data_IF_667048439841
#
_entry.id   IF_667048439841
#
_cell.length_a   1.000
_cell.length_b   1.000
_cell.length_c   1.000
_cell.angle_alpha   90.00
_cell.angle_beta   90.00
_cell.angle_gamma   90.00
#
_symmetry.space_group_name_H-M   'P 1'
#
loop_
_entity.id
_entity.type
_entity.pdbx_description
1 polymer ?
#
# COMPACT_ATOMS: atom_id res chain seq x y z
N UNK A 1 -15.72 1.27 -9.73
CA UNK A 1 -15.87 -0.26 -10.69
C UNK A 1 -15.02 -1.29 -10.78
N UNK A 2 -15.17 -1.95 -9.79
CA UNK A 2 -14.36 -2.65 -8.79
C UNK A 2 -14.49 -4.11 -9.49
N UNK A 3 -13.39 -5.31 -9.84
CA UNK A 3 -13.27 -6.35 -10.01
C UNK A 3 -13.07 -7.29 -8.81
N UNK A 4 -14.44 -8.23 -9.16
CA UNK A 4 -14.00 -9.37 -7.87
C UNK A 4 -13.44 -10.11 -8.65
N UNK A 5 -12.27 -10.64 -7.53
CA UNK A 5 -11.56 -12.05 -7.71
C UNK A 5 -12.44 -12.94 -7.71
N UNK A 6 -11.63 -13.67 -9.08
CA UNK A 6 -12.15 -15.09 -9.42
C UNK A 6 -11.99 -16.69 -8.14
N UNK A 7 -10.94 -16.14 -7.27
CA UNK A 7 -11.57 -17.10 -5.45
C UNK A 7 -9.79 -17.36 -5.57
N UNK A 8 -9.00 -17.02 -6.25
CA UNK A 8 -7.83 -17.40 -5.87
C UNK A 8 -7.30 -16.15 -4.50
N UNK A 9 -7.36 -15.37 -4.55
CA UNK A 9 -6.90 -14.66 -3.25
C UNK A 9 -8.05 -15.44 -2.11
N UNK A 10 -9.39 -15.18 -2.47
CA UNK A 10 -9.62 -16.20 -1.36
C UNK A 10 -9.16 -17.46 -0.66
N UNK A 11 -8.69 -18.14 -2.02
CA UNK A 11 -7.73 -19.47 -1.34
C UNK A 11 -6.45 -19.71 -0.14
N UNK A 12 -5.73 -18.52 -1.02
CA UNK A 12 -4.67 -17.95 -0.74
C UNK A 12 -4.72 -17.07 1.05
N UNK A 13 -5.51 -16.21 1.24
CA UNK A 13 -5.64 -15.43 2.32
C UNK A 13 -6.99 -15.59 3.17
N UNK A 14 -8.40 -15.94 2.69
CA UNK A 14 -9.36 -16.43 2.99
C UNK A 14 -10.03 -14.97 3.10
N UNK A 15 -10.26 -14.36 2.43
CA UNK A 15 -10.77 -12.75 2.10
C UNK A 15 -11.83 -13.23 0.72
N UNK A 16 -12.89 -12.40 0.89
CA UNK A 16 -13.79 -11.77 -0.46
C UNK A 16 -13.17 -10.34 -0.43
N UNK A 17 -12.43 -10.28 -2.22
CA UNK A 17 -11.82 -8.98 -2.16
C UNK A 17 -12.37 -8.40 -3.76
N UNK A 18 -12.22 -6.72 -3.48
CA UNK A 18 -12.51 -6.30 -4.93
C UNK A 18 -11.16 -5.78 -5.47
N UNK A 19 -10.82 -5.17 -6.45
CA UNK A 19 -9.78 -4.37 -7.17
C UNK A 19 -10.13 -3.20 -7.92
N UNK A 20 -9.70 -1.73 -7.45
CA UNK A 20 -10.34 -0.70 -7.91
C UNK A 20 -8.93 -0.34 -8.65
N UNK A 21 -8.75 -0.54 -10.35
CA UNK A 21 -7.33 0.06 -10.99
C UNK A 21 -7.52 1.59 -10.21
N UNK A 22 -6.22 2.24 -10.22
CA UNK A 22 -5.86 4.07 -9.79
C UNK A 22 -4.35 3.97 -10.69
N UNK A 23 -4.87 3.93 -11.86
CA UNK A 23 -3.93 4.16 -12.72
C UNK A 23 -3.11 2.90 -13.23
N UNK A 24 -1.62 3.19 -13.06
CA UNK A 24 -1.05 1.97 -12.83
C UNK A 24 -0.79 1.17 -11.82
N UNK A 25 -1.51 1.43 -10.48
CA UNK A 25 -1.70 1.16 -9.12
C UNK A 25 -3.02 0.56 -9.12
N UNK A 26 -3.32 -0.53 -7.74
CA UNK A 26 -4.25 -1.04 -7.31
C UNK A 26 -4.58 -0.14 -6.04
N UNK A 27 -6.32 -0.31 -6.14
CA UNK A 27 -6.12 -0.73 -4.43
C UNK A 27 -7.22 -1.79 -4.35
N UNK A 28 -6.82 -2.45 -3.42
CA UNK A 28 -7.84 -3.93 -2.87
C UNK A 28 -9.08 -3.73 -1.93
N UNK A 29 -10.15 -3.38 -1.96
CA UNK A 29 -10.49 -3.72 -0.73
C UNK A 29 -11.32 -5.22 -0.48
N UNK A 30 -11.02 -5.57 0.80
CA UNK A 30 -11.22 -7.01 1.34
C UNK A 30 -11.86 -6.97 2.56
N UNK A 31 -12.87 -8.08 2.62
CA UNK A 31 -13.47 -8.81 3.30
C UNK A 31 -13.35 -9.57 4.11
N UNK A 32 -13.05 -10.16 5.31
CA UNK A 32 -12.69 -11.30 5.58
C UNK A 32 -13.58 -12.67 5.49
N UNK A 33 -13.24 -13.63 4.94
CA UNK A 33 -14.13 -14.59 4.89
C UNK A 33 -14.14 -15.93 5.52
N UNK A 34 -12.93 -16.20 6.75
CA UNK A 34 -12.70 -16.86 7.08
C UNK A 34 -12.48 -16.44 8.27
N UNK A 35 -13.23 -17.12 9.69
CA UNK A 35 -13.20 -16.74 11.46
C UNK A 35 -11.67 -17.15 11.55
N UNK A 36 -11.66 -15.86 12.14
CA UNK A 36 -9.90 -16.19 13.06
C UNK A 36 -8.74 -16.23 12.14
N UNK A 37 -8.75 -15.52 10.78
CA UNK A 37 -7.84 -15.24 10.50
C UNK A 37 -6.91 -14.46 10.60
N UNK A 38 -6.04 -13.94 9.69
CA UNK A 38 -5.41 -13.06 10.25
C UNK A 38 -6.25 -11.18 9.92
N UNK A 39 -7.25 -11.41 8.50
CA UNK A 39 -7.32 -10.55 8.46
C UNK A 39 -9.09 -10.33 9.13
N UNK A 40 -9.72 -11.34 9.68
CA UNK A 40 -10.56 -11.10 10.50
C UNK A 40 -10.30 -10.76 12.15
N UNK A 41 -9.10 -11.26 12.77
CA UNK A 41 -8.69 -10.87 14.15
C UNK A 41 -8.49 -9.02 13.72
N UNK A 42 -7.81 -8.60 12.78
CA UNK A 42 -7.79 -7.08 12.11
C UNK A 42 -8.92 -6.96 12.37
N UNK A 43 -10.25 -6.84 11.99
CA UNK A 43 -11.01 -6.37 11.18
C UNK A 43 -11.75 -6.10 13.22
N UNK A 44 -11.78 -7.42 13.51
CA UNK A 44 -12.56 -8.02 14.80
C UNK A 44 -11.96 -6.41 15.79
N UNK A 45 -10.31 -6.50 15.67
CA UNK A 45 -10.07 -5.39 16.58
C UNK A 45 -9.53 -4.14 16.49
N UNK A 46 -10.27 -3.65 15.14
CA UNK A 46 -9.90 -2.42 14.65
C UNK A 46 -10.80 -1.92 13.37
N UNK A 47 -11.83 -2.48 13.52
CA UNK A 47 -12.72 -1.89 12.88
C UNK A 47 -12.21 -2.02 11.20
N UNK A 48 -13.25 -1.56 10.55
CA UNK A 48 -12.81 -1.18 8.72
C UNK A 48 -11.54 -0.33 8.76
N UNK A 49 -10.49 -0.31 8.27
CA UNK A 49 -9.44 -0.19 7.82
C UNK A 49 -8.11 0.11 6.86
N UNK A 50 -6.97 0.78 6.30
CA UNK A 50 -5.86 -0.02 5.79
C UNK A 50 -5.20 -0.92 6.52
N UNK A 51 -5.17 -2.03 5.80
CA UNK A 51 -4.99 -3.22 6.03
C UNK A 51 -3.00 -3.63 6.12
N UNK A 52 -2.82 -3.17 4.88
CA UNK A 52 -1.36 -3.62 3.45
C UNK A 52 -0.80 -2.27 2.77
N UNK A 53 0.32 -2.36 2.23
CA UNK A 53 0.80 -1.56 1.60
C UNK A 53 1.44 -2.21 0.62
N UNK A 54 1.67 -2.59 -0.29
CA UNK A 54 2.02 -3.47 -1.51
C UNK A 54 3.15 -2.12 -2.29
N UNK A 55 4.53 -2.41 -2.28
CA UNK A 55 5.26 -1.78 -3.06
C UNK A 55 5.61 -3.23 -4.02
N UNK A 56 5.70 -2.73 -5.70
CA UNK A 56 6.45 -3.04 -6.45
C UNK A 56 7.96 -3.15 -6.59
N UNK A 57 8.98 -3.72 -6.57
CA UNK A 57 10.28 -3.76 -6.78
C UNK A 57 10.96 -3.71 -8.07
N UNK A 58 11.88 -3.27 -8.93
CA UNK A 58 12.19 -3.85 -9.98
C UNK A 58 13.12 -4.83 -9.99
N UNK A 59 13.81 -5.05 -8.77
CA UNK A 59 14.82 -6.35 -8.61
C UNK A 59 14.19 -6.77 -6.85
N UNK A 60 14.71 -7.70 -6.35
CA UNK A 60 14.33 -8.64 -4.86
C UNK A 60 15.50 -8.41 -4.34
N UNK A 61 16.57 -8.90 -5.55
CA UNK A 61 18.42 -9.09 -4.75
C UNK A 61 18.25 -8.00 -3.54
N UNK A 62 19.07 -6.25 -4.02
CA UNK A 62 18.49 -5.53 -3.05
C UNK A 62 17.94 -5.20 -2.23
N UNK A 63 16.50 -5.17 -2.45
CA UNK A 63 15.56 -5.67 -1.39
C UNK A 63 16.03 -6.53 -0.39
N UNK A 64 16.38 -7.96 -0.56
CA UNK A 64 16.48 -9.20 0.23
C UNK A 64 17.77 -8.63 1.23
N UNK A 65 18.98 -8.06 0.44
CA UNK A 65 20.03 -7.53 1.34
C UNK A 65 19.83 -6.33 2.01
N UNK A 66 18.73 -5.22 1.90
CA UNK A 66 18.43 -4.40 3.01
C UNK A 66 17.43 -5.43 4.32
N UNK A 67 16.45 -6.55 4.20
CA UNK A 67 15.81 -6.54 4.63
C UNK A 67 16.89 -7.65 5.57
N UNK A 68 17.79 -8.19 5.25
CA UNK A 68 19.08 -9.00 6.35
C UNK A 68 19.95 -7.99 6.91
N UNK A 69 20.47 -6.95 6.08
CA UNK A 69 21.03 -5.90 7.14
C UNK A 69 20.26 -5.21 8.10
N UNK A 70 18.86 -4.77 7.85
CA UNK A 70 18.17 -4.73 8.67
C UNK A 70 17.14 -5.38 9.94
N UNK A 71 17.46 -6.71 9.61
CA UNK A 71 17.03 -7.56 10.67
C UNK A 71 15.67 -8.26 10.71
N UNK A 72 15.14 -7.74 9.19
CA UNK A 72 13.85 -7.98 8.94
C UNK A 72 13.02 -9.11 9.04
N UNK A 73 12.36 -9.89 9.56
CA UNK A 73 11.78 -11.07 8.76
C UNK A 73 10.77 -11.46 8.03
N UNK A 74 10.83 -12.07 6.90
CA UNK A 74 9.64 -12.29 6.16
C UNK A 74 8.81 -13.84 6.76
N UNK A 75 7.63 -13.27 6.91
CA UNK A 75 6.71 -14.23 7.37
C UNK A 75 5.79 -15.01 6.28
N UNK A 76 6.11 -14.79 4.57
CA UNK A 76 5.32 -14.99 3.89
C UNK A 76 6.21 -14.84 2.86
N UNK A 77 6.29 -15.93 1.52
CA UNK A 77 6.63 -15.66 0.49
C UNK A 77 5.78 -16.59 -0.52
N UNK A 78 5.90 -16.29 -1.46
CA UNK A 78 5.23 -16.66 -3.03
C UNK A 78 6.59 -16.93 -4.11
N UNK A 79 6.92 -17.50 -4.84
CA UNK A 79 8.40 -17.56 -5.90
C UNK A 79 7.73 -18.48 -6.68
N UNK A 80 6.87 -17.09 -7.78
CA UNK A 80 7.10 -17.88 -9.49
C UNK A 80 7.54 -17.27 -10.18
N UNK A 81 8.01 -18.48 -11.77
CA UNK A 81 9.03 -18.06 -12.34
C UNK A 81 8.49 -16.43 -12.90
N UNK A 82 6.96 -15.80 -12.96
CA UNK A 82 6.83 -14.65 -13.61
C UNK A 82 5.99 -13.64 -12.42
N UNK A 83 6.21 -14.14 -10.87
CA UNK A 83 5.85 -13.14 -9.88
C UNK A 83 6.22 -13.40 -8.88
N UNK A 84 6.86 -12.48 -8.05
CA UNK A 84 6.98 -12.74 -6.55
C UNK A 84 6.58 -11.67 -5.44
N UNK A 85 6.41 -12.06 -4.05
CA UNK A 85 6.08 -11.41 -3.16
C UNK A 85 6.49 -11.60 -1.94
N UNK A 86 6.64 -10.88 -0.92
CA UNK A 86 7.26 -11.11 -0.05
C UNK A 86 6.47 -9.89 0.91
N UNK A 87 5.76 -11.23 1.97
CA UNK A 87 5.17 -10.55 3.39
C UNK A 87 6.17 -10.41 4.69
N UNK A 88 6.03 -9.03 5.15
CA UNK A 88 7.51 -8.91 5.49
C UNK A 88 6.14 -8.65 7.25
N UNK A 89 7.22 -9.02 8.34
CA UNK A 89 6.97 -9.26 9.39
C UNK A 89 6.37 -7.71 9.91
N UNK A 90 5.31 -7.45 10.57
CA UNK A 90 4.57 -6.53 10.87
C UNK A 90 5.62 -5.72 12.20
N UNK A 91 5.95 -7.19 12.98
CA UNK A 91 6.97 -7.13 14.35
C UNK A 91 8.13 -6.28 13.95
N UNK A 92 8.51 -6.67 12.77
CA UNK A 92 10.09 -6.39 12.56
C UNK A 92 9.97 -4.61 11.79
N UNK A 93 8.68 -4.18 10.82
CA UNK A 93 8.96 -3.32 9.94
C UNK A 93 8.17 -2.04 11.23
N UNK A 94 7.00 -2.40 11.94
CA UNK A 94 5.70 -1.50 12.08
C UNK A 94 5.37 -0.48 11.29
N UNK A 95 4.35 0.10 11.76
CA UNK A 95 3.32 0.75 10.85
C UNK A 95 2.34 0.68 10.42
N UNK A 96 2.24 -0.35 9.67
CA UNK A 96 1.08 -1.03 8.49
C UNK A 96 1.85 -2.39 8.20
N UNK A 97 0.82 -3.72 7.54
CA UNK A 97 1.58 -4.59 6.94
C UNK A 97 2.02 -4.07 5.53
N UNK A 98 3.19 -4.62 5.81
CA UNK A 98 4.23 -4.47 4.35
C UNK A 98 4.59 -5.77 3.44
N UNK A 99 4.19 -5.21 2.13
CA UNK A 99 4.52 -6.62 0.89
C UNK A 99 5.36 -6.09 0.05
N UNK A 100 6.40 -6.39 -0.38
CA UNK A 100 7.28 -6.21 -1.39
C UNK A 100 6.61 -7.19 -2.58
N UNK A 101 6.32 -6.72 -3.85
CA UNK A 101 6.27 -7.65 -5.48
C UNK A 101 7.21 -7.26 -6.02
N UNK A 102 7.62 -8.62 -6.95
CA UNK A 102 7.85 -8.36 -8.07
C UNK A 102 7.27 -9.09 -9.11
N UNK A 103 7.13 -8.68 -10.66
CA UNK A 103 6.84 -9.22 -11.70
C UNK A 103 7.37 -8.97 -12.57
N UNK A 104 7.72 -10.09 -13.55
CA UNK A 104 8.46 -10.48 -14.90
C UNK A 104 8.20 -9.06 -15.64
N UNK A 105 6.91 -8.66 -15.76
CA UNK A 105 5.99 -7.50 -16.65
C UNK A 105 5.37 -6.50 -15.63
N UNK A 106 6.41 -5.09 -15.53
CA UNK A 106 6.58 -4.45 -14.56
C UNK A 106 4.68 -3.86 -14.76
N UNK A 107 3.80 -3.66 -15.75
CA UNK A 107 2.74 -3.16 -15.81
C UNK A 107 1.55 -4.05 -15.66
N UNK A 108 2.23 -5.48 -15.21
CA UNK A 108 1.28 -6.59 -14.63
C UNK A 108 1.45 -7.14 -13.14
N UNK A 109 -0.28 -6.87 -12.93
CA UNK A 109 -0.60 -7.30 -11.66
C UNK A 109 -0.94 -8.74 -11.20
N UNK A 110 -0.25 -9.75 -11.52
CA UNK A 110 -0.38 -10.82 -11.16
C UNK A 110 -2.04 -11.55 -10.79
N UNK A 111 -2.41 -10.93 -9.45
CA UNK A 111 -3.79 -11.16 -8.95
C UNK A 111 -4.71 -9.98 -9.32
N UNK A 112 -4.49 -9.43 -9.46
CA UNK A 112 -5.82 -8.25 -10.22
C UNK A 112 -6.62 -9.24 -11.56
N UNK A 113 -5.71 -10.05 -12.13
CA UNK A 113 -6.17 -10.92 -13.37
C UNK A 113 -5.81 -10.14 -14.39
N UNK A 114 -5.73 -10.49 -15.38
CA UNK A 114 -5.88 -10.25 -16.64
C UNK A 114 -6.59 -8.91 -17.56
N UNK A 115 -7.60 -8.97 -17.10
CA UNK A 115 -8.63 -8.17 -17.32
C UNK A 115 -8.55 -6.90 -16.52
N UNK A 116 -7.81 -6.44 -15.65
CA UNK A 116 -7.85 -5.52 -14.54
C UNK A 116 -7.53 -3.87 -15.27
N UNK A 117 -6.47 -3.78 -16.73
CA UNK A 117 -6.63 -2.83 -17.17
C UNK A 117 -7.78 -1.76 -17.73
N UNK A 118 -8.81 -3.09 -18.32
CA UNK A 118 -10.18 -2.45 -18.97
C UNK A 118 -10.98 -1.81 -18.02
N UNK A 119 -10.63 -1.71 -16.63
CA UNK A 119 -11.41 -1.12 -15.35
C UNK A 119 -10.57 -0.18 -14.82
N UNK A 120 -9.66 0.43 -15.28
CA UNK A 120 -8.92 1.70 -15.24
C UNK A 120 -9.81 2.84 -15.27
N UNK A 121 -9.80 4.13 -14.61
CA UNK A 121 -11.07 4.99 -15.22
C UNK A 121 -10.03 6.21 -14.46
N UNK A 122 -9.04 6.83 -15.65
CA UNK A 122 -8.04 7.58 -15.12
C UNK A 122 -8.81 9.24 -15.24
N UNK A 123 -9.90 8.84 -16.01
CA UNK A 123 -10.52 10.56 -15.92
C UNK A 123 -11.34 10.88 -14.65
N UNK A 124 -11.08 10.33 -13.57
CA UNK A 124 -11.70 9.91 -12.07
C UNK A 124 -10.69 10.45 -11.21
N UNK A 125 -9.62 8.90 -11.48
CA UNK A 125 -8.24 9.30 -10.53
C UNK A 125 -7.27 9.17 -11.38
N UNK A 126 -6.01 9.54 -11.36
CA UNK A 126 -4.73 9.08 -12.13
C UNK A 126 -4.34 8.63 -11.95
N UNK A 127 -3.39 8.38 -10.78
CA UNK A 127 -2.16 7.81 -9.88
C UNK A 127 -2.70 8.10 -8.57
N UNK A 128 -1.40 6.77 -7.34
CA UNK A 128 -2.18 7.05 -6.10
C UNK A 128 -0.04 7.82 -5.96
N UNK A 129 -0.39 9.33 -5.39
CA UNK A 129 0.67 9.69 -5.36
C UNK A 129 1.43 9.83 -3.89
N UNK A 130 0.45 9.39 -2.63
CA UNK A 130 1.29 9.03 -1.60
C UNK A 130 0.43 8.16 -0.96
N UNK A 131 0.66 7.41 0.13
CA UNK A 131 0.42 6.77 1.18
C UNK A 131 0.29 7.25 2.01
N UNK A 132 -0.21 7.15 3.48
CA UNK A 132 -0.37 7.68 4.79
C UNK A 132 -0.26 6.83 5.64
N UNK A 133 0.49 6.57 6.76
CA UNK A 133 0.09 5.66 7.66
C UNK A 133 0.89 5.91 9.18
N UNK A 134 -0.49 6.83 9.67
CA UNK A 134 -0.27 7.30 10.72
C UNK A 134 0.26 6.38 11.81
N UNK A 135 1.24 6.80 12.90
CA UNK A 135 2.15 5.81 13.67
C UNK A 135 2.44 7.29 14.97
N UNK A 136 2.26 6.04 16.33
CA UNK A 136 2.89 7.39 17.54
C UNK A 136 4.55 8.11 17.10
N UNK A 137 5.14 7.41 16.93
CA UNK A 137 6.72 8.29 16.52
C UNK A 137 6.99 8.48 14.60
N UNK A 138 6.37 9.49 13.99
CA UNK A 138 6.69 9.17 12.63
C UNK A 138 8.35 9.68 12.01
N UNK A 139 9.31 10.22 12.86
CA UNK A 139 10.53 9.67 12.48
C UNK A 139 11.45 8.50 12.60
N UNK A 140 11.01 8.01 13.96
CA UNK A 140 11.37 6.63 13.78
C UNK A 140 11.04 5.87 13.11
N UNK A 141 9.44 5.98 12.43
CA UNK A 141 9.05 4.65 11.63
C UNK A 141 9.26 5.01 10.43
N UNK A 142 9.32 6.16 10.20
CA UNK A 142 10.34 6.78 8.30
C UNK A 142 11.79 6.23 8.23
N UNK A 143 12.27 5.90 9.57
CA UNK A 143 13.63 5.41 9.27
C UNK A 143 13.84 3.83 9.27
N UNK A 144 13.01 3.30 9.83
CA UNK A 144 12.73 1.92 10.05
C UNK A 144 12.43 1.30 8.57
N UNK A 145 11.17 2.06 7.84
CA UNK A 145 10.54 2.47 6.39
C UNK A 145 11.52 1.96 5.21
N UNK A 146 12.48 3.35 5.87
CA UNK A 146 14.00 3.56 4.84
C UNK A 146 15.30 2.84 4.79
N UNK A 147 15.07 2.09 5.61
CA UNK A 147 16.17 0.74 6.01
C UNK A 147 16.11 -0.41 5.27
N UNK A 148 14.54 -0.47 5.16
CA UNK A 148 13.63 -1.71 4.48
C UNK A 148 13.84 -1.51 2.73
N UNK A 149 12.78 -0.46 2.66
CA UNK A 149 12.80 -0.03 1.26
C UNK A 149 13.91 1.34 0.68
N UNK A 150 14.21 1.48 1.12
CA UNK A 150 15.06 2.39 0.62
C UNK A 150 14.70 3.80 0.70
N UNK A 151 15.74 4.94 0.05
CA UNK A 151 14.90 6.23 -0.32
C UNK A 151 15.22 7.37 0.63
N UNK A 152 15.51 8.70 0.28
CA UNK A 152 15.31 9.47 1.43
C UNK A 152 14.66 10.36 1.76
N UNK A 153 14.75 10.07 3.10
CA UNK A 153 13.71 10.83 3.74
C UNK A 153 13.55 12.52 3.94
N UNK A 154 12.40 13.33 4.01
CA UNK A 154 12.11 14.35 4.18
C UNK A 154 11.54 15.15 5.18
N UNK A 155 11.53 15.39 6.67
CA UNK A 155 10.57 16.27 7.46
C UNK A 155 9.38 17.36 6.73
N UNK A 156 8.71 16.84 6.74
CA UNK A 156 7.50 17.98 6.83
C UNK A 156 6.58 18.78 7.72
N UNK A 157 5.75 19.73 7.84
CA UNK A 157 5.39 20.27 8.44
C UNK A 157 3.90 19.50 9.11
N UNK A 158 4.13 19.75 10.64
CA UNK A 158 2.98 19.26 12.02
C UNK A 158 3.89 17.72 12.14
N UNK A 159 4.82 17.58 11.85
CA UNK A 159 5.66 16.55 12.06
C UNK A 159 5.56 15.12 11.48
N UNK A 160 5.50 15.75 10.18
CA UNK A 160 4.74 14.36 9.37
C UNK A 160 6.41 13.91 8.97
N UNK A 161 6.85 12.88 7.88
CA UNK A 161 8.66 12.64 7.67
C UNK A 161 7.90 11.52 6.47
N UNK A 162 8.35 12.13 5.28
CA UNK A 162 7.87 11.79 3.54
C UNK A 162 9.39 10.51 3.52
N UNK A 163 9.01 9.20 3.10
CA UNK A 163 9.69 8.49 2.39
C UNK A 163 9.25 8.88 0.76
N UNK A 164 10.67 9.06 -0.13
CA UNK A 164 10.37 9.32 -1.13
C UNK A 164 10.30 8.00 -2.50
N UNK A 165 9.70 7.49 -3.03
CA UNK A 165 9.26 5.99 -3.44
C UNK A 165 9.82 7.14 -5.31
N UNK A 166 10.60 5.95 -6.01
CA UNK A 166 10.91 6.02 -7.55
C UNK A 166 9.37 6.53 -7.98
N UNK A 167 8.39 6.13 -7.47
CA UNK A 167 6.80 6.62 -7.90
C UNK A 167 5.98 6.53 -6.70
N UNK A 168 5.65 8.28 -6.78
CA UNK A 168 4.78 8.59 -5.15
C UNK A 168 5.46 8.67 -4.31
N UNK A 169 5.00 8.42 -2.68
CA UNK A 169 5.95 8.54 -1.24
C UNK A 169 5.21 8.09 -0.74
N UNK A 170 5.51 7.85 0.62
CA UNK A 170 5.27 7.24 2.03
C UNK A 170 5.31 8.04 2.96
N UNK A 171 4.16 8.70 3.78
CA UNK A 171 3.90 9.76 4.55
C UNK A 171 4.02 8.93 5.92
N UNK A 172 4.63 9.53 6.55
CA UNK A 172 4.05 9.07 8.39
C UNK A 172 3.51 10.06 8.91
N UNK A 173 2.84 9.66 9.57
CA UNK A 173 1.71 11.19 10.77
C UNK A 173 1.75 10.66 11.66
N UNK A 174 1.81 11.67 12.70
CA UNK A 174 1.18 11.44 14.27
C UNK A 174 0.24 10.71 14.20
N UNK A 175 -0.17 9.59 14.75
CA UNK A 175 -1.02 9.12 15.09
C UNK A 175 -2.21 9.69 16.64
N UNK A 176 -3.41 9.66 16.21
CA UNK A 176 -3.99 10.48 17.35
C UNK A 176 -4.04 9.50 18.40
N UNK A 177 -4.17 8.47 18.07
CA UNK A 177 -4.42 7.51 19.51
C UNK A 177 -2.70 6.94 19.92
N UNK A 178 -2.76 6.18 20.80
CA UNK A 178 -1.44 5.24 21.69
C UNK A 178 -1.80 4.08 20.68
N UNK A 179 -1.89 3.43 19.73
CA UNK A 179 -2.19 2.48 19.32
C UNK A 179 -1.25 1.68 18.47
N UNK A 180 -0.90 1.33 17.99
CA UNK A 180 -0.19 0.15 16.48
C UNK A 180 -0.54 1.50 15.96
N UNK A 181 0.18 1.54 14.60
CA UNK A 181 0.30 2.47 13.47
C UNK A 181 -0.58 2.19 12.32
N UNK A 182 -1.73 2.46 11.47
CA UNK A 182 -1.98 2.44 10.35
C UNK A 182 -2.60 3.43 9.26
N UNK A 183 -2.51 2.14 8.02
CA UNK A 183 -2.55 3.14 6.74
C UNK A 183 -4.31 3.65 6.64
N UNK A 184 -3.99 5.10 6.56
CA UNK A 184 -5.11 6.13 6.88
C UNK A 184 -5.52 6.86 6.09
N UNK A 185 -4.91 6.94 5.17
CA UNK A 185 -4.83 7.96 3.73
C UNK A 185 -4.25 7.28 2.49
N UNK A 186 -4.66 7.70 1.16
CA UNK A 186 -3.79 8.02 -0.09
C UNK A 186 -4.46 9.26 -0.60
N UNK A 187 -3.48 10.01 -1.34
CA UNK A 187 -3.50 11.14 -2.02
C UNK A 187 -3.53 10.67 -3.30
N UNK A 188 -4.33 10.79 -4.21
CA UNK A 188 -4.71 10.45 -6.15
C UNK A 188 -4.82 11.65 -6.40
N UNK A 189 -4.24 11.83 -7.56
CA UNK A 189 -4.29 12.49 -8.44
C UNK A 189 -5.51 12.54 -9.42
N UNK A 190 -6.10 14.11 -9.25
CA UNK A 190 -7.88 13.96 -9.62
C UNK A 190 -7.72 14.46 -11.21
N UNK A 191 -8.45 13.59 -11.93
CA UNK A 191 -8.87 13.53 -13.38
C UNK A 191 -9.71 14.88 -13.54
N UNK A 192 -11.03 14.31 -13.02
CA UNK A 192 -11.54 16.43 -13.21
C UNK A 192 -11.26 17.36 -12.39
N UNK A 193 -10.69 18.61 -12.68
CA UNK A 193 -10.05 19.69 -11.46
C UNK A 193 -11.41 19.76 -10.47
N UNK A 194 -12.74 20.01 -10.75
CA UNK A 194 -13.60 20.00 -9.92
C UNK A 194 -13.13 18.91 -8.35
N UNK A 195 -12.78 17.83 -8.33
CA UNK A 195 -12.30 17.02 -7.61
C UNK A 195 -11.24 17.11 -6.71
N UNK A 196 -10.34 18.27 -7.14
CA UNK A 196 -9.03 18.93 -6.93
C UNK A 196 -9.28 19.40 -5.26
N UNK A 197 -8.80 18.90 -4.31
CA UNK A 197 -8.79 19.29 -2.32
C UNK A 197 -10.40 18.85 -2.02
N UNK A 198 -10.83 17.82 -2.59
CA UNK A 198 -12.26 16.52 -2.04
C UNK A 198 -11.66 15.60 -1.44
N UNK A 199 -12.11 14.79 -0.82
CA UNK A 199 -11.93 13.65 0.10
C UNK A 199 -13.41 13.00 0.21
N UNK A 200 -12.65 11.63 0.08
CA UNK A 200 -13.54 10.44 0.26
C UNK A 200 -13.34 9.42 1.12
N UNK A 201 -14.01 8.78 2.16
CA UNK A 201 -13.94 7.54 2.84
C UNK A 201 -13.99 6.51 2.74
N UNK A 202 -13.51 5.44 2.38
CA UNK A 202 -13.58 3.92 1.72
C UNK A 202 -13.09 3.15 2.77
N UNK A 203 -14.08 2.38 3.39
CA UNK A 203 -13.93 1.28 4.13
C UNK A 203 -12.89 2.14 5.11
N UNK A 204 -12.88 3.20 6.27
CA UNK A 204 -11.95 3.80 6.93
C UNK A 204 -10.70 4.24 6.40
N UNK A 205 -10.34 4.27 4.93
CA UNK A 205 -9.57 5.00 4.37
C UNK A 205 -9.64 6.20 3.74
N UNK A 206 -8.90 7.05 4.08
CA UNK A 206 -9.47 8.22 3.40
C UNK A 206 -8.62 8.75 1.77
N UNK A 207 -9.01 8.97 1.28
CA UNK A 207 -8.87 9.13 -0.19
C UNK A 207 -8.97 10.93 -0.81
N UNK A 208 -7.59 11.39 -0.78
CA UNK A 208 -7.78 12.65 -0.92
C UNK A 208 -7.03 12.93 -2.36
N UNK A 209 -7.99 13.79 -3.15
CA UNK A 209 -8.00 13.99 -4.72
C UNK A 209 -6.74 15.13 -4.93
N UNK A 210 -6.07 15.22 -5.28
CA UNK A 210 -5.09 16.32 -5.25
C UNK A 210 -4.67 16.66 -7.03
N UNK A 211 -4.12 18.29 -7.04
CA UNK A 211 -3.71 18.65 -8.70
C UNK A 211 -2.45 17.29 -8.60
N UNK A 212 -2.43 16.50 -10.04
CA UNK A 212 -1.25 15.89 -10.82
C UNK A 212 0.29 16.82 -10.68
N UNK A 213 0.48 16.68 -9.73
CA UNK A 213 1.84 17.18 -9.92
C UNK A 213 2.42 16.92 -11.58
N UNK A 214 2.46 17.35 -12.75
CA UNK A 214 3.63 17.22 -13.36
C UNK A 214 5.13 17.06 -13.29
N UNK A 215 5.19 16.01 -13.64
CA UNK A 215 6.81 15.47 -13.51
C UNK A 215 7.54 16.20 -14.13
N UNK A 216 8.61 17.26 -13.25
CA UNK A 216 9.74 18.29 -13.88
C UNK A 216 10.46 16.99 -14.90
N UNK A 217 10.30 17.01 -16.18
CA UNK A 217 11.12 16.87 -17.54
C UNK A 217 12.78 16.96 -16.86
#
# INVERSE_FOLDING_TARGET
MSLRDDGTTAQLHGISNAWMPIGATIFELASPAVPGDATSRFHARFGDGGYMVILQASDLEPVRRRLDDAGVTIDWEIDYPDAKELHLSNASVGGTLLAIDWAATPDHWRWAGSDWPSHIRTHIAGEILAAEISVPDPARAAARWAEVVGGPLTPRPQGVVELALDRGALRFVPSETHGRGRLTGVDVSAGPAALVGTSVTVAGLQFRFVESSTPSH
#
